data_IF_743582992018
#
_entry.id   IF_743582992018
#
_cell.length_a   1.000
_cell.length_b   1.000
_cell.length_c   1.000
_cell.angle_alpha   90.00
_cell.angle_beta   90.00
_cell.angle_gamma   90.00
#
_symmetry.space_group_name_H-M   'P 1'
#
loop_
_entity.id
_entity.type
_entity.pdbx_description
1 polymer ?
#
# COMPACT_ATOMS: atom_id res chain seq x y z
N UNK A 1 -13.23 14.64 -16.64
CA UNK A 1 -13.81 14.18 -15.65
C UNK A 1 -13.87 15.53 -14.86
N UNK A 2 -15.41 16.21 -14.72
CA UNK A 2 -15.38 17.59 -14.22
C UNK A 2 -15.75 16.80 -12.66
N UNK A 3 -15.12 17.69 -11.97
CA UNK A 3 -15.45 17.88 -10.33
C UNK A 3 -16.90 18.45 -9.85
N UNK A 4 -17.81 18.55 -10.90
CA UNK A 4 -18.91 18.91 -10.22
C UNK A 4 -19.85 18.29 -11.07
N UNK A 5 -19.61 17.04 -11.42
CA UNK A 5 -20.63 15.87 -12.38
C UNK A 5 -20.89 15.44 -11.01
N UNK A 6 -22.21 15.08 -11.60
CA UNK A 6 -23.53 14.98 -10.81
C UNK A 6 -24.99 14.51 -11.14
N UNK A 7 -24.56 12.78 -11.38
CA UNK A 7 -25.80 12.14 -12.50
C UNK A 7 -26.62 11.16 -11.67
N UNK A 8 -28.29 11.79 -11.55
CA UNK A 8 -28.62 11.00 -10.53
C UNK A 8 -29.34 10.17 -11.31
N UNK A 9 -29.01 9.04 -9.98
CA UNK A 9 -29.28 7.43 -9.62
C UNK A 9 -30.40 6.99 -9.58
N UNK A 10 -31.30 6.97 -10.64
CA UNK A 10 -32.93 7.27 -10.74
C UNK A 10 -33.25 5.59 -10.08
N UNK A 11 -32.76 4.30 -9.76
CA UNK A 11 -32.98 3.26 -9.49
C UNK A 11 -32.82 3.04 -8.17
N UNK A 12 -31.75 3.14 -7.69
CA UNK A 12 -32.24 3.90 -6.04
C UNK A 12 -32.94 4.82 -4.74
N UNK A 13 -33.42 4.21 -4.47
CA UNK A 13 -34.61 5.19 -3.83
C UNK A 13 -33.66 6.20 -2.57
N UNK A 14 -33.63 7.51 -2.37
CA UNK A 14 -32.78 7.88 -1.78
C UNK A 14 -33.37 8.07 -0.43
N UNK A 15 -34.03 7.39 0.31
CA UNK A 15 -33.94 7.24 1.63
C UNK A 15 -33.15 5.51 1.58
N UNK A 16 -32.76 4.87 0.99
CA UNK A 16 -31.74 4.01 1.17
C UNK A 16 -30.39 4.71 1.94
N UNK A 17 -29.82 4.81 3.01
CA UNK A 17 -28.63 4.90 3.55
C UNK A 17 -27.21 3.68 3.79
N UNK A 18 -27.37 2.62 3.25
CA UNK A 18 -26.42 1.37 3.37
C UNK A 18 -26.13 1.19 1.94
N UNK A 19 -24.51 1.46 1.70
CA UNK A 19 -23.84 1.52 0.67
C UNK A 19 -22.35 0.76 0.79
N UNK A 20 -21.85 0.07 0.28
CA UNK A 20 -20.76 -1.29 0.61
C UNK A 20 -20.23 -0.42 -1.19
N UNK A 21 -18.98 -0.21 -1.00
CA UNK A 21 -18.37 -0.22 -2.60
C UNK A 21 -17.04 -1.23 -2.25
N UNK A 22 -17.38 -2.38 -3.81
CA UNK A 22 -16.30 -3.60 -4.16
C UNK A 22 -15.96 -3.36 -5.42
N UNK A 23 -14.47 -2.40 -5.54
CA UNK A 23 -13.85 -2.22 -6.32
C UNK A 23 -14.69 -0.75 -7.36
N UNK A 24 -15.28 -0.88 -8.76
CA UNK A 24 -15.65 -0.40 -8.92
C UNK A 24 -17.24 -0.40 -9.51
N UNK A 25 -18.12 -1.31 -8.38
CA UNK A 25 -19.04 -1.88 -8.09
C UNK A 25 -19.60 -1.00 -6.81
N UNK A 26 -21.01 -0.39 -6.79
CA UNK A 26 -21.70 0.18 -6.04
C UNK A 26 -22.76 -0.96 -5.28
N UNK A 27 -23.12 -1.79 -4.28
CA UNK A 27 -23.53 -2.36 -3.34
C UNK A 27 -24.52 -1.79 -2.62
N UNK A 28 -26.01 -1.63 -3.25
CA UNK A 28 -26.67 -0.95 -1.77
C UNK A 28 -27.24 -2.58 -1.26
N UNK A 29 -27.68 -2.32 0.65
CA UNK A 29 -28.08 -3.40 1.11
C UNK A 29 -27.23 -4.79 0.63
N UNK A 30 -26.26 -4.64 0.96
CA UNK A 30 -25.54 -6.13 0.35
C UNK A 30 -26.05 -6.95 1.64
N UNK A 31 -26.36 -8.33 0.87
CA UNK A 31 -26.01 -10.00 1.78
C UNK A 31 -25.27 -10.64 2.42
N UNK A 32 -25.22 -10.66 3.67
CA UNK A 32 -24.04 -11.13 3.81
C UNK A 32 -24.06 -12.58 4.18
N UNK A 33 -23.52 -13.28 4.23
CA UNK A 33 -23.21 -15.05 4.16
C UNK A 33 -24.37 -15.27 3.99
N UNK A 34 -24.60 -15.11 2.47
CA UNK A 34 -26.42 -15.41 2.42
C UNK A 34 -27.80 -15.01 3.41
N UNK A 35 -27.69 -13.91 3.62
CA UNK A 35 -28.35 -13.55 4.39
C UNK A 35 -28.99 -11.93 4.45
N UNK A 36 -29.87 -11.89 3.68
CA UNK A 36 -30.40 -10.35 3.63
C UNK A 36 -30.28 -9.65 4.24
N UNK A 37 -29.89 -8.38 3.71
CA UNK A 37 -29.46 -7.45 5.14
C UNK A 37 -30.50 -6.99 5.69
N UNK A 38 -30.05 -6.34 7.45
CA UNK A 38 -31.12 -6.55 8.55
C UNK A 38 -31.94 -5.66 8.27
N UNK A 39 -31.97 -4.42 7.09
CA UNK A 39 -32.92 -2.92 6.91
C UNK A 39 -34.01 -3.51 6.02
N UNK A 40 -34.01 -4.72 5.91
CA UNK A 40 -35.35 -5.29 5.06
C UNK A 40 -35.02 -4.90 3.34
N UNK A 41 -34.57 -4.49 3.30
CA UNK A 41 -34.06 -3.76 1.45
C UNK A 41 -33.59 -4.65 0.50
N UNK A 42 -34.05 -4.88 -0.58
CA UNK A 42 -33.27 -5.65 -1.49
C UNK A 42 -31.85 -5.34 -1.92
N UNK A 43 -30.84 -6.63 -1.90
CA UNK A 43 -29.71 -5.91 -2.29
C UNK A 43 -29.29 -5.51 -3.50
N UNK A 44 -29.02 -4.33 -4.00
CA UNK A 44 -28.59 -3.76 -5.34
C UNK A 44 -27.29 -3.73 -5.72
N UNK A 45 -26.78 -4.25 -7.06
CA UNK A 45 -26.07 -3.76 -7.72
C UNK A 45 -25.78 -2.54 -8.41
N UNK A 46 -25.04 -1.63 -9.06
CA UNK A 46 -24.65 -1.12 -10.32
C UNK A 46 -22.96 -0.39 -10.04
N UNK A 47 -22.97 -0.59 -11.51
CA UNK A 47 -21.23 -0.16 -12.00
C UNK A 47 -21.94 1.37 -12.56
N UNK A 48 -20.79 2.44 -12.32
CA UNK A 48 -20.92 3.67 -12.76
C UNK A 48 -21.04 3.40 -14.09
N UNK A 49 -21.55 4.79 -14.70
CA UNK A 49 -21.69 4.66 -16.25
C UNK A 49 -20.34 5.35 -17.08
N UNK A 50 -19.40 5.58 -16.47
CA UNK A 50 -17.54 6.27 -16.66
C UNK A 50 -17.03 5.50 -16.00
N UNK A 51 -15.64 5.21 -16.23
CA UNK A 51 -14.46 5.00 -15.01
C UNK A 51 -14.57 6.35 -13.87
N UNK A 52 -14.16 6.24 -12.73
CA UNK A 52 -14.10 7.50 -11.93
C UNK A 52 -14.51 7.81 -11.35
N UNK A 53 -16.12 7.74 -11.70
CA UNK A 53 -17.26 8.02 -10.84
C UNK A 53 -17.62 6.90 -9.25
N UNK A 54 -18.33 7.47 -8.27
CA UNK A 54 -19.22 6.57 -7.94
C UNK A 54 -20.06 7.15 -6.73
N UNK A 55 -20.76 6.16 -6.49
CA UNK A 55 -22.38 6.82 -5.72
C UNK A 55 -22.26 7.34 -4.43
N UNK A 56 -22.45 8.69 -4.45
CA UNK A 56 -22.38 9.35 -3.08
C UNK A 56 -23.95 9.98 -3.07
N UNK A 57 -24.63 9.77 -1.86
CA UNK A 57 -25.66 10.49 -1.29
C UNK A 57 -25.73 11.89 -1.07
N UNK A 58 -26.37 12.69 -1.82
CA UNK A 58 -26.57 14.28 -1.45
C UNK A 58 -27.84 14.99 -1.78
N UNK A 59 -28.04 15.41 -0.36
CA UNK A 59 -29.23 16.09 -0.35
C UNK A 59 -30.72 15.42 -0.76
N UNK A 60 -30.27 14.04 0.11
CA UNK A 60 -31.51 12.80 0.02
C UNK A 60 -31.90 12.45 -1.23
N UNK A 61 -31.06 12.27 -2.08
CA UNK A 61 -30.80 11.50 -3.59
C UNK A 61 -29.22 10.52 -3.65
N UNK A 62 -29.05 9.65 -4.66
CA UNK A 62 -28.13 9.24 -5.07
C UNK A 62 -27.63 9.74 -6.36
N UNK A 63 -25.85 9.86 -6.18
CA UNK A 63 -25.38 10.91 -7.76
C UNK A 63 -23.95 9.65 -7.73
N UNK A 64 -24.21 9.52 -9.34
CA UNK A 64 -22.88 9.74 -9.35
C UNK A 64 -22.06 10.84 -9.82
N UNK A 65 -21.05 10.42 -8.75
CA UNK A 65 -20.15 11.71 -8.58
C UNK A 65 -18.41 11.36 -9.19
N UNK A 66 -17.64 12.97 -9.32
CA UNK A 66 -16.33 12.39 -9.61
C UNK A 66 -15.79 11.86 -8.35
N UNK A 67 -14.63 10.47 -7.93
CA UNK A 67 -14.37 10.12 -7.38
C UNK A 67 -12.77 10.41 -7.54
N UNK A 68 -12.16 11.34 -8.79
CA UNK A 68 -10.70 11.09 -9.19
C UNK A 68 -10.08 12.56 -8.29
N UNK A 69 -9.44 11.88 -7.25
CA UNK A 69 -8.86 12.88 -6.21
C UNK A 69 -7.74 14.00 -7.25
N UNK A 70 -7.45 13.34 -8.53
CA UNK A 70 -6.48 14.51 -8.87
C UNK A 70 -7.77 15.57 -9.68
N UNK A 71 -8.97 15.32 -10.03
CA UNK A 71 -9.91 16.06 -11.07
C UNK A 71 -10.31 17.07 -9.50
N UNK A 72 -10.33 16.49 -8.35
CA UNK A 72 -11.11 17.20 -7.52
C UNK A 72 -9.86 17.98 -6.61
N UNK A 73 -9.00 17.52 -6.72
CA UNK A 73 -7.47 18.46 -6.28
C UNK A 73 -7.90 18.06 -4.26
N UNK A 74 -8.39 16.96 -3.70
CA UNK A 74 -8.31 16.84 -2.70
C UNK A 74 -7.20 15.81 -2.13
N UNK A 75 -6.25 16.35 -2.66
CA UNK A 75 -5.09 15.36 -2.60
C UNK A 75 -4.69 14.10 -1.62
N UNK A 76 -6.11 13.13 -1.79
CA UNK A 76 -6.05 11.62 -1.45
C UNK A 76 -4.96 10.78 -1.99
N UNK A 77 -4.32 9.98 -1.29
CA UNK A 77 -3.56 9.10 -1.26
C UNK A 77 -3.92 7.99 -1.58
N UNK A 78 -3.61 7.25 -2.57
CA UNK A 78 -3.95 5.57 -2.62
C UNK A 78 -5.70 5.52 -3.60
N UNK A 79 -6.36 6.95 -3.93
CA UNK A 79 -7.32 6.67 -4.34
C UNK A 79 -7.57 5.67 -5.31
N UNK A 80 -8.79 5.40 -4.95
CA UNK A 80 -9.42 3.90 -5.44
C UNK A 80 -10.71 4.18 -6.59
N UNK A 81 -10.86 5.49 -7.27
CA UNK A 81 -11.61 5.81 -8.04
C UNK A 81 -11.15 6.87 -9.26
N UNK A 82 -10.29 5.92 -10.09
CA UNK A 82 -9.70 6.74 -10.83
C UNK A 82 -10.05 7.22 -12.28
N UNK A 83 -9.97 8.35 -12.63
CA UNK A 83 -11.01 8.51 -14.06
C UNK A 83 -9.43 7.91 -15.06
N UNK A 84 -10.24 7.65 -16.45
CA UNK A 84 -9.51 7.30 -17.42
C UNK A 84 -8.29 8.51 -17.85
N UNK A 85 -8.35 9.48 -17.90
CA UNK A 85 -7.56 10.48 -18.54
C UNK A 85 -6.64 10.55 -16.86
N UNK A 86 -6.77 10.07 -15.65
CA UNK A 86 -5.45 10.25 -14.87
C UNK A 86 -5.42 8.43 -14.68
N UNK A 87 -5.99 7.51 -15.39
CA UNK A 87 -4.86 6.24 -15.06
C UNK A 87 -3.94 6.12 -16.09
N UNK A 88 -3.02 6.89 -15.90
CA UNK A 88 -1.89 6.85 -16.39
C UNK A 88 -0.62 6.54 -15.44
N UNK A 89 0.71 6.14 -15.99
CA UNK A 89 2.10 6.16 -15.05
C UNK A 89 2.04 7.63 -14.62
N UNK A 90 3.00 8.13 -13.04
CA UNK A 90 2.91 9.49 -13.20
C UNK A 90 3.99 9.93 -13.21
N UNK A 91 4.98 9.13 -13.14
CA UNK A 91 6.52 9.69 -14.37
C UNK A 91 6.32 9.86 -16.00
N UNK A 92 5.79 9.22 -16.50
CA UNK A 92 5.38 9.41 -18.25
C UNK A 92 4.32 9.33 -18.91
N UNK A 93 2.94 9.01 -18.00
CA UNK A 93 1.67 9.67 -18.45
C UNK A 93 1.70 8.24 -19.70
N UNK A 94 1.97 7.10 -19.62
CA UNK A 94 1.98 5.75 -20.58
C UNK A 94 0.10 5.52 -19.57
N UNK A 95 -0.80 5.41 -20.38
CA UNK A 95 -1.59 4.73 -19.82
C UNK A 95 -1.86 3.39 -19.60
N UNK A 96 -2.41 2.87 -18.71
CA UNK A 96 -2.63 1.45 -17.78
C UNK A 96 -3.15 0.61 -18.74
N UNK A 97 -3.58 0.69 -20.10
CA UNK A 97 -4.17 0.23 -20.94
C UNK A 97 -2.90 -0.18 -21.77
N UNK A 98 -2.08 0.18 -21.81
CA UNK A 98 -0.83 0.11 -22.69
C UNK A 98 0.48 -0.24 -21.91
N UNK A 99 0.09 -0.88 -20.68
CA UNK A 99 1.42 -1.56 -19.81
C UNK A 99 1.01 -2.84 -20.14
N UNK A 100 2.25 -3.89 -20.70
CA UNK A 100 2.03 -5.32 -20.39
C UNK A 100 2.43 -5.82 -19.43
N UNK A 101 3.25 -4.96 -18.37
CA UNK A 101 3.61 -5.79 -16.76
C UNK A 101 2.92 -4.94 -16.09
N UNK A 102 2.52 -5.29 -14.82
CA UNK A 102 1.95 -4.98 -13.34
C UNK A 102 2.76 -3.41 -12.68
N UNK A 103 2.10 -2.75 -13.02
CA UNK A 103 2.74 -1.34 -12.38
C UNK A 103 2.74 -1.62 -10.54
N UNK A 104 3.59 -1.00 -10.72
CA UNK A 104 3.26 -0.51 -9.18
C UNK A 104 2.80 0.37 -8.72
N UNK A 105 1.66 0.25 -7.47
CA UNK A 105 1.13 1.24 -6.51
C UNK A 105 1.83 2.68 -6.02
N UNK A 106 1.50 3.69 -6.20
CA UNK A 106 2.05 4.70 -5.42
C UNK A 106 1.34 5.43 -4.62
N UNK A 107 1.08 6.46 -3.83
CA UNK A 107 0.08 7.22 -2.81
C UNK A 107 -0.69 8.18 -4.21
N UNK A 108 0.30 8.54 -5.34
CA UNK A 108 -0.33 9.67 -6.55
C UNK A 108 -0.41 9.06 -7.57
N UNK A 109 -0.50 7.55 -7.70
CA UNK A 109 -1.25 6.93 -8.26
C UNK A 109 -0.33 5.20 -8.62
N UNK A 110 -0.29 5.24 -10.01
CA UNK A 110 1.30 3.96 -10.41
C UNK A 110 2.21 4.54 -10.92
N UNK A 111 3.22 3.70 -11.04
CA UNK A 111 4.50 3.92 -11.54
C UNK A 111 4.49 2.42 -12.42
N UNK A 112 4.96 2.27 -14.01
CA UNK A 112 4.81 1.56 -14.89
C UNK A 112 5.90 0.87 -14.43
N UNK A 113 6.36 -0.20 -15.16
CA UNK A 113 7.74 -1.07 -14.90
C UNK A 113 9.22 -0.27 -15.28
N UNK A 114 9.14 0.47 -16.44
CA UNK A 114 10.53 0.91 -17.21
C UNK A 114 10.56 2.13 -15.98
N UNK A 115 9.71 3.10 -15.78
CA UNK A 115 9.96 3.84 -15.34
C UNK A 115 10.25 3.62 -13.28
N UNK A 116 9.82 2.65 -12.89
CA UNK A 116 9.62 1.35 -11.67
C UNK A 116 11.69 1.31 -11.55
N UNK A 117 12.06 0.40 -13.10
CA UNK A 117 13.15 0.06 -12.83
C UNK A 117 14.09 1.18 -12.88
N UNK A 118 13.84 2.50 -13.74
CA UNK A 118 14.84 3.55 -13.38
C UNK A 118 14.81 4.43 -12.26
N UNK A 119 13.74 4.17 -11.48
CA UNK A 119 14.39 5.02 -9.55
C UNK A 119 14.63 3.86 -8.91
N UNK A 120 14.47 2.48 -9.31
CA UNK A 120 15.43 1.51 -8.51
C UNK A 120 16.76 1.63 -9.22
N UNK A 121 17.14 1.82 -10.42
CA UNK A 121 18.40 1.82 -10.93
C UNK A 121 19.45 3.15 -10.26
N UNK A 122 18.28 4.51 -9.92
CA UNK A 122 19.37 5.65 -9.33
C UNK A 122 19.26 5.26 -7.68
N UNK A 123 18.45 4.68 -7.08
CA UNK A 123 18.56 4.20 -5.99
C UNK A 123 19.38 3.34 -5.58
N UNK A 124 19.73 2.35 -6.33
CA UNK A 124 20.89 0.91 -6.30
C UNK A 124 21.86 1.89 -6.36
N UNK A 125 22.42 2.96 -7.33
CA UNK A 125 23.51 3.60 -8.22
C UNK A 125 23.81 4.38 -6.41
N UNK A 126 22.34 5.19 -6.00
CA UNK A 126 22.76 6.13 -4.60
C UNK A 126 23.59 5.13 -3.92
N UNK A 127 23.12 4.09 -3.30
CA UNK A 127 23.29 3.01 -2.29
C UNK A 127 24.66 2.62 -2.02
N UNK A 128 24.83 2.15 -3.50
CA UNK A 128 26.20 1.85 -3.87
C UNK A 128 27.42 2.70 -3.72
N UNK A 129 26.73 3.73 -3.55
CA UNK A 129 28.27 4.82 -3.86
C UNK A 129 28.27 6.07 -2.65
N UNK A 130 27.39 5.22 -1.62
CA UNK A 130 27.52 5.11 -0.55
C UNK A 130 28.39 4.57 0.90
N UNK A 131 28.58 3.20 0.01
CA UNK A 131 29.89 2.36 0.79
C UNK A 131 31.23 2.32 -0.01
N UNK A 132 30.98 2.75 -1.69
CA UNK A 132 32.23 2.96 -2.53
C UNK A 132 33.12 3.52 -1.80
N UNK A 133 33.08 4.02 -0.96
CA UNK A 133 34.52 4.91 -0.34
C UNK A 133 34.97 4.19 1.01
N UNK A 134 34.40 3.67 1.13
CA UNK A 134 34.81 2.52 2.64
C UNK A 134 35.44 1.38 2.03
N UNK A 135 36.17 1.12 2.53
CA UNK A 135 36.80 -0.53 2.75
C UNK A 135 35.61 -1.27 3.47
N UNK A 136 34.68 -2.50 3.06
CA UNK A 136 33.89 -3.05 3.71
C UNK A 136 35.24 -4.02 4.88
N UNK A 137 34.51 -3.96 5.63
CA UNK A 137 34.73 -4.60 7.12
C UNK A 137 33.80 -5.42 7.24
N UNK A 138 33.68 -6.76 7.76
CA UNK A 138 32.84 -7.76 8.07
C UNK A 138 32.00 -7.06 9.95
N UNK A 139 33.62 -6.76 10.69
CA UNK A 139 32.98 -5.86 11.77
C UNK A 139 31.75 -4.92 12.06
N UNK A 140 31.47 -4.18 10.95
CA UNK A 140 30.91 -3.28 10.32
C UNK A 140 29.36 -3.79 10.28
N UNK A 141 28.94 -4.77 10.33
CA UNK A 141 28.16 -5.84 10.08
C UNK A 141 27.47 -6.89 10.97
N UNK A 142 28.14 -7.44 11.96
CA UNK A 142 28.03 -7.75 13.47
C UNK A 142 27.40 -7.20 14.81
N UNK A 143 26.76 -7.42 15.48
CA UNK A 143 26.04 -6.87 16.24
C UNK A 143 25.15 -6.10 16.00
N UNK A 144 24.46 -5.86 14.80
CA UNK A 144 23.43 -4.59 14.34
C UNK A 144 22.19 -4.77 15.37
N UNK A 145 21.49 -3.15 15.83
CA UNK A 145 20.56 -3.63 15.99
C UNK A 145 19.07 -3.52 15.50
N UNK A 146 19.69 -3.48 14.08
CA UNK A 146 18.72 -3.78 12.32
C UNK A 146 19.71 -4.30 11.55
N UNK A 147 19.21 -5.46 10.94
CA UNK A 147 19.73 -5.70 9.93
C UNK A 147 19.82 -4.86 8.40
N UNK A 148 20.90 -5.16 7.89
CA UNK A 148 21.29 -4.21 6.70
C UNK A 148 22.25 -4.90 6.24
N UNK A 149 22.15 -4.56 4.72
CA UNK A 149 22.53 -5.65 3.96
C UNK A 149 24.23 -4.84 3.44
N UNK A 150 24.65 -5.93 3.82
CA UNK A 150 26.56 -5.61 3.80
C UNK A 150 27.07 -4.83 2.43
N UNK A 151 26.19 -5.43 0.93
CA UNK A 151 26.86 -4.51 -0.09
C UNK A 151 26.83 -2.83 -0.58
N UNK A 152 25.44 -2.32 0.71
CA UNK A 152 25.19 -1.35 -0.16
C UNK A 152 24.08 -0.65 1.64
N UNK A 153 25.00 -1.35 2.42
CA UNK A 153 24.17 -0.33 4.17
C UNK A 153 22.80 -0.34 3.70
N UNK A 154 22.13 -0.62 2.96
CA UNK A 154 20.47 -0.33 3.02
C UNK A 154 20.24 -1.02 4.60
N UNK A 155 19.25 -0.41 5.28
CA UNK A 155 18.77 -0.83 6.14
C UNK A 155 17.27 -1.78 5.68
N UNK A 156 16.93 -3.08 6.06
CA UNK A 156 15.90 -3.68 5.96
C UNK A 156 15.25 -4.22 7.56
N UNK A 157 13.83 -4.19 7.21
CA UNK A 157 13.21 -4.20 7.83
C UNK A 157 12.48 -5.90 7.92
N UNK A 158 12.98 -6.48 9.18
CA UNK A 158 12.40 -7.67 9.48
C UNK A 158 11.50 -7.55 10.21
N UNK A 159 9.88 -8.38 9.91
CA UNK A 159 9.17 -8.49 10.72
C UNK A 159 9.15 -9.89 12.17
N UNK A 160 9.09 -9.14 13.31
CA UNK A 160 9.36 -9.97 14.26
C UNK A 160 8.88 -11.39 14.27
N UNK A 161 7.93 -12.12 13.46
CA UNK A 161 7.84 -12.99 13.35
C UNK A 161 8.51 -14.05 12.33
N UNK A 162 9.29 -13.00 11.51
CA UNK A 162 10.60 -13.74 10.75
C UNK A 162 11.95 -14.30 10.83
N UNK A 163 12.07 -13.27 12.44
CA UNK A 163 13.42 -13.94 13.30
C UNK A 163 13.90 -15.19 12.81
N UNK A 164 14.75 -15.53 12.14
CA UNK A 164 15.24 -16.26 11.62
C UNK A 164 16.26 -16.21 10.88
N UNK A 165 17.71 -17.38 11.15
CA UNK A 165 18.49 -17.63 10.31
C UNK A 165 18.54 -17.56 8.58
N UNK A 166 18.69 -17.20 8.01
CA UNK A 166 18.84 -16.94 6.43
C UNK A 166 18.68 -16.45 5.64
N UNK A 167 18.86 -17.05 4.35
CA UNK A 167 19.76 -16.32 3.25
C UNK A 167 18.62 -15.17 2.86
N UNK A 168 19.06 -13.81 2.28
CA UNK A 168 18.46 -13.04 2.11
C UNK A 168 18.69 -12.42 1.23
N UNK A 169 18.01 -11.43 -0.46
CA UNK A 169 18.44 -10.86 -1.80
C UNK A 169 18.16 -9.22 -1.23
N UNK A 170 19.12 -8.45 -1.34
CA UNK A 170 18.52 -7.20 -1.06
C UNK A 170 18.30 -6.62 -1.99
N UNK A 171 16.68 -6.27 -1.60
CA UNK A 171 15.87 -5.31 -2.95
C UNK A 171 16.28 -4.03 -3.39
N UNK A 172 16.96 -3.67 -2.94
CA UNK A 172 17.90 -2.14 -2.92
C UNK A 172 19.29 -2.38 -4.58
N UNK A 173 19.78 -3.47 -3.89
CA UNK A 173 21.14 -3.20 -4.67
C UNK A 173 20.97 -5.15 -5.57
N UNK A 174 20.25 -6.12 -5.15
CA UNK A 174 20.41 -7.23 -5.93
C UNK A 174 20.92 -8.01 -5.41
N UNK A 175 22.11 -7.63 -4.08
CA UNK A 175 23.18 -8.40 -3.55
C UNK A 175 22.20 -9.32 -2.21
N UNK A 176 23.04 -10.63 -2.86
CA UNK A 176 22.67 -11.60 -1.94
C UNK A 176 23.38 -11.88 -0.50
N UNK A 177 22.82 -12.39 0.44
CA UNK A 177 23.65 -12.19 1.93
C UNK A 177 23.05 -13.31 2.74
N UNK A 178 23.64 -13.66 3.74
CA UNK A 178 23.11 -14.99 4.83
C UNK A 178 22.69 -13.74 5.95
N UNK A 179 22.20 -14.39 6.99
CA UNK A 179 21.49 -13.36 7.71
C UNK A 179 21.71 -14.18 9.13
N UNK A 180 22.33 -13.94 10.48
CA UNK A 180 22.46 -14.84 11.40
C UNK A 180 21.53 -13.81 12.74
N UNK A 181 21.24 -14.67 13.17
CA UNK A 181 20.32 -14.10 14.41
C UNK A 181 20.97 -14.21 15.76
N UNK A 182 21.45 -12.95 16.04
CA UNK A 182 22.04 -13.04 17.55
C UNK A 182 21.41 -12.96 18.75
N UNK A 183 20.87 -13.67 19.60
CA UNK A 183 19.87 -13.71 20.95
C UNK A 183 20.68 -13.40 22.21
N UNK A 184 20.80 -12.21 22.18
CA UNK A 184 21.60 -12.16 24.04
C UNK A 184 20.22 -12.32 25.39
N UNK A 185 20.48 -13.17 26.03
CA UNK A 185 19.86 -13.22 27.16
C UNK A 185 20.27 -12.97 28.15
N UNK A 186 19.64 -11.68 28.93
CA UNK A 186 19.91 -11.16 30.57
C UNK A 186 19.13 -10.99 31.57
N UNK A 187 19.93 -11.38 32.76
CA UNK A 187 19.41 -11.98 33.93
C UNK A 187 19.63 -10.33 34.97
N UNK A 188 18.85 -10.42 35.95
CA UNK A 188 18.18 -9.19 36.83
C UNK A 188 17.81 -9.91 37.97
N UNK A 189 18.95 -10.17 39.42
CA UNK A 189 17.83 -11.21 40.18
C UNK A 189 17.89 -9.76 41.62
N UNK A 190 16.63 -9.87 42.16
CA UNK A 190 16.99 -9.64 43.47
C UNK A 190 16.14 -10.53 44.79
N UNK A 191 16.93 -10.36 45.96
CA UNK A 191 16.59 -11.18 47.11
C UNK A 191 15.00 -11.16 47.50
N UNK A 192 14.96 -12.00 47.50
CA UNK A 192 13.29 -11.96 48.12
C UNK A 192 13.48 -12.75 49.77
N UNK A 193 13.18 -11.54 50.25
CA UNK A 193 13.23 -11.57 51.87
C UNK A 193 14.79 -11.24 52.24
N UNK A 194 15.11 -12.19 53.89
CA UNK A 194 16.63 -12.01 54.25
C UNK A 194 17.36 -13.36 53.49
N UNK A 195 18.26 -12.34 52.98
CA UNK A 195 19.56 -12.94 52.50
C UNK A 195 19.92 -14.21 53.41
N UNK A 196 20.01 -15.29 53.49
CA UNK A 196 20.63 -16.94 53.70
C UNK A 196 22.22 -16.57 53.97
N UNK A 197 22.77 -16.78 55.36
CA UNK A 197 23.82 -16.58 55.79
C UNK A 197 24.51 -17.87 56.19
N UNK A 198 25.33 -18.49 55.72
CA UNK A 198 26.21 -19.53 56.61
C UNK A 198 26.30 -19.08 58.23
#
# INVERSE_FOLDING_TARGET
MDKNTKILIPEIPGEWTQRLRSGKTNIWNEARHGRPHDNGFPEVRLDPPEEGLYAERIDGAWYWVSGCAKCNGTGEKYSYSVCDKHNVCRLCSTHRSKLTETPWGHPDGFTCKPCQDAEDAVAKAAALAKVAEAEYDEWDYRDQSECKCPHCATVIHIEAEDYSDKNMDCDTCGGAFSLQLEYSVTFTTTVIGERISA
#
